data_IF_921601047303
#
_entry.id   IF_921601047303
#
_cell.length_a   1.000
_cell.length_b   1.000
_cell.length_c   1.000
_cell.angle_alpha   90.00
_cell.angle_beta   90.00
_cell.angle_gamma   90.00
#
_symmetry.space_group_name_H-M   'P 1'
#
loop_
_entity.id
_entity.type
_entity.pdbx_description
1 polymer ?
#
# COMPACT_ATOMS: atom_id res chain seq x y z
N UNK A 1 12.48 23.75 2.31
CA UNK A 1 12.78 22.72 2.04
C UNK A 1 12.82 21.64 2.96
N UNK A 2 12.99 21.55 4.47
CA UNK A 2 12.34 20.35 5.03
C UNK A 2 11.11 20.53 6.11
N UNK A 3 10.29 21.97 5.73
CA UNK A 3 9.33 21.96 6.47
C UNK A 3 8.05 22.07 5.75
N UNK A 4 8.17 21.89 4.17
CA UNK A 4 6.93 21.74 3.15
C UNK A 4 7.13 20.38 3.09
N UNK A 5 7.66 19.37 2.99
CA UNK A 5 7.64 17.94 3.25
C UNK A 5 7.20 17.61 4.24
N UNK A 6 7.23 18.14 5.19
CA UNK A 6 6.37 17.48 6.88
C UNK A 6 5.37 18.19 6.76
N UNK A 7 5.31 19.25 6.00
CA UNK A 7 3.53 19.45 6.07
C UNK A 7 3.07 18.82 4.76
N UNK A 8 3.48 18.55 3.99
CA UNK A 8 2.84 17.59 2.63
C UNK A 8 2.70 16.47 3.07
N UNK A 9 3.76 15.68 4.31
CA UNK A 9 3.31 14.66 4.59
C UNK A 9 2.07 14.78 5.76
N UNK A 10 2.05 15.76 7.15
CA UNK A 10 0.62 15.83 7.55
C UNK A 10 -0.55 16.07 7.04
N UNK A 11 -0.37 16.73 6.17
CA UNK A 11 -1.91 17.25 5.01
C UNK A 11 -2.58 15.64 4.48
N UNK A 12 -1.40 14.97 3.90
CA UNK A 12 -1.11 13.80 3.23
C UNK A 12 -1.98 12.59 4.42
N UNK A 13 -1.16 12.51 5.59
CA UNK A 13 -1.48 11.59 6.44
C UNK A 13 -3.15 11.90 7.45
N UNK A 14 -3.51 13.09 7.61
CA UNK A 14 -4.74 13.82 7.55
C UNK A 14 -5.61 13.53 6.82
N UNK A 15 -5.76 13.54 5.23
CA UNK A 15 -6.37 13.55 4.71
C UNK A 15 -6.83 11.82 4.44
N UNK A 16 -5.76 11.15 4.07
CA UNK A 16 -5.91 9.97 3.89
C UNK A 16 -6.34 8.76 5.36
N UNK A 17 -6.23 9.35 6.66
CA UNK A 17 -6.77 8.70 7.54
C UNK A 17 -8.52 9.16 7.88
N UNK A 18 -8.97 10.18 7.31
CA UNK A 18 -10.17 10.73 7.12
C UNK A 18 -10.89 9.79 5.87
N UNK A 19 -10.51 9.56 4.59
CA UNK A 19 -10.68 9.07 3.61
C UNK A 19 -10.93 7.77 4.00
N UNK A 20 -10.23 6.98 4.74
CA UNK A 20 -10.46 5.19 5.19
C UNK A 20 -10.92 5.41 6.47
N UNK A 21 -12.05 6.51 7.24
CA UNK A 21 -12.82 6.80 8.26
C UNK A 21 -11.66 6.26 9.18
N UNK A 22 -10.48 6.11 9.46
CA UNK A 22 -10.07 5.86 10.19
C UNK A 22 -10.29 3.95 11.23
N UNK A 23 -10.60 3.38 10.01
CA UNK A 23 -11.11 1.95 10.01
C UNK A 23 -9.63 1.20 10.10
N UNK A 24 -9.84 -0.34 10.67
CA UNK A 24 -8.88 -0.83 10.68
C UNK A 24 -8.95 -2.81 10.11
N UNK A 25 -7.84 -2.77 8.88
CA UNK A 25 -7.01 -2.46 9.25
C UNK A 25 -6.27 -0.90 8.25
N UNK A 26 -7.05 -0.73 7.33
CA UNK A 26 -6.86 0.52 6.57
C UNK A 26 -5.36 1.58 6.97
N UNK A 27 -6.36 2.13 8.09
CA UNK A 27 -5.63 3.32 8.92
C UNK A 27 -4.31 3.02 8.90
N UNK A 28 -3.66 1.71 9.25
CA UNK A 28 -2.29 1.25 9.30
C UNK A 28 -1.52 1.49 8.05
N UNK A 29 -2.21 0.70 7.29
CA UNK A 29 -1.82 0.51 5.67
C UNK A 29 -1.39 1.85 5.16
N UNK A 30 -2.15 3.20 5.06
CA UNK A 30 -2.05 4.30 4.84
C UNK A 30 -0.74 4.94 5.63
N UNK A 31 -1.42 4.63 6.78
CA UNK A 31 0.30 5.54 7.44
C UNK A 31 1.29 4.62 7.17
N UNK A 32 1.99 3.47 6.70
CA UNK A 32 3.00 2.50 6.31
C UNK A 32 3.74 3.20 5.13
N UNK A 33 2.74 2.82 3.90
CA UNK A 33 2.68 3.56 2.90
C UNK A 33 2.90 4.96 2.41
N UNK A 34 2.41 5.77 3.40
CA UNK A 34 3.03 7.11 3.05
C UNK A 34 4.50 7.46 3.95
N UNK A 35 4.69 6.74 5.13
CA UNK A 35 5.76 6.51 6.24
C UNK A 35 6.55 5.81 4.72
N UNK A 36 6.51 4.54 4.37
CA UNK A 36 7.72 4.20 3.11
C UNK A 36 7.62 5.51 1.91
N UNK A 37 6.86 5.51 1.46
CA UNK A 37 7.27 7.22 0.42
C UNK A 37 7.74 8.03 0.77
N UNK A 38 7.73 8.49 1.76
CA UNK A 38 8.70 9.78 1.99
C UNK A 38 9.91 9.57 3.00
N UNK A 39 10.26 8.05 3.06
CA UNK A 39 11.84 7.59 3.40
C UNK A 39 12.27 7.35 2.52
N UNK A 40 11.75 6.86 0.92
CA UNK A 40 12.75 6.28 -0.04
C UNK A 40 13.48 7.49 -0.77
N UNK A 41 14.70 7.53 -0.48
CA UNK A 41 15.04 8.48 -0.97
C UNK A 41 15.31 8.93 -2.82
N UNK A 42 14.78 7.85 -3.06
CA UNK A 42 14.92 8.31 -5.09
C UNK A 42 13.74 8.81 -5.08
N UNK A 43 12.78 9.10 -4.20
CA UNK A 43 11.81 9.46 -4.91
C UNK A 43 11.57 11.46 -5.23
N UNK A 44 11.10 11.63 -6.03
CA UNK A 44 11.25 13.25 -5.78
C UNK A 44 10.15 13.88 -5.42
N UNK A 45 10.08 14.67 -5.04
CA UNK A 45 9.17 15.58 -4.00
C UNK A 45 8.42 16.46 -5.09
N UNK A 46 7.09 16.18 -5.30
CA UNK A 46 6.21 17.35 -6.35
C UNK A 46 5.27 17.35 -5.69
N UNK A 47 5.18 18.77 -5.61
CA UNK A 47 4.30 19.60 -4.76
C UNK A 47 2.66 19.92 -4.88
N UNK A 48 2.99 19.52 -6.65
CA UNK A 48 1.29 19.87 -7.63
C UNK A 48 0.81 18.28 -7.41
N UNK A 49 1.60 17.11 -7.63
CA UNK A 49 1.08 15.70 -7.12
C UNK A 49 0.69 15.58 -5.87
N UNK A 50 0.86 15.78 -5.13
CA UNK A 50 0.44 15.67 -3.58
C UNK A 50 -0.93 16.84 -3.24
N UNK A 51 -0.38 17.56 -4.16
CA UNK A 51 -1.72 18.56 -4.19
C UNK A 51 -3.69 17.82 -4.28
N UNK A 52 -2.79 17.23 -5.57
CA UNK A 52 -4.29 16.36 -6.41
C UNK A 52 -4.42 15.27 -5.72
N UNK A 53 -3.48 14.80 -5.18
CA UNK A 53 -3.62 13.31 -3.91
C UNK A 53 -4.54 13.56 -2.94
N UNK A 54 -4.42 15.23 -2.41
CA UNK A 54 -5.42 15.15 -1.14
C UNK A 54 -6.80 15.70 -1.63
N UNK A 55 -6.39 16.65 -2.84
CA UNK A 55 -8.10 16.45 -3.27
C UNK A 55 -8.76 14.80 -3.69
N UNK A 56 -8.08 13.97 -4.16
CA UNK A 56 -8.86 12.25 -4.59
C UNK A 56 -8.90 11.81 -3.26
N UNK A 57 -8.15 12.27 -2.09
CA UNK A 57 -8.40 11.62 -0.55
C UNK A 57 -9.55 12.27 0.01
N UNK A 58 -9.55 13.51 -0.09
CA UNK A 58 -10.95 14.43 0.57
C UNK A 58 -12.02 13.75 -0.18
N UNK A 59 -12.16 13.67 -1.88
CA UNK A 59 -13.58 13.17 -2.48
C UNK A 59 -13.94 11.69 -1.90
N UNK A 60 -13.05 11.04 -1.47
CA UNK A 60 -12.99 9.75 -1.26
C UNK A 60 -13.62 9.83 0.75
N UNK A 61 -13.59 10.80 1.02
CA UNK A 61 -14.02 10.60 2.52
C UNK A 61 -15.42 11.41 2.14
N UNK A 62 -15.47 11.92 1.30
CA UNK A 62 -16.85 12.94 1.37
C UNK A 62 -18.25 11.90 0.68
N UNK A 63 -17.83 11.18 -0.28
CA UNK A 63 -18.53 10.40 -1.15
C UNK A 63 -17.94 9.23 -1.16
N UNK A 64 -19.22 8.16 -1.02
CA UNK A 64 -18.60 6.88 -1.69
C UNK A 64 -18.70 6.42 -2.86
N UNK A 65 -18.12 7.21 -3.71
CA UNK A 65 -17.67 6.87 -4.92
C UNK A 65 -16.67 6.10 -5.74
N UNK A 66 -16.17 6.61 -6.67
CA UNK A 66 -15.10 5.45 -7.25
C UNK A 66 -13.84 5.91 -6.58
N UNK A 67 -13.36 7.16 -6.02
CA UNK A 67 -12.19 7.30 -5.59
C UNK A 67 -12.40 6.51 -4.47
N UNK A 68 -13.85 6.38 -3.58
CA UNK A 68 -13.81 5.47 -2.43
C UNK A 68 -12.97 4.13 -2.77
N UNK A 69 -13.90 3.61 -3.74
CA UNK A 69 -13.57 1.97 -4.27
C UNK A 69 -12.11 2.07 -4.69
N UNK A 70 -11.76 3.00 -5.14
CA UNK A 70 -10.36 2.91 -5.59
C UNK A 70 -9.14 2.65 -4.36
N UNK A 71 -9.27 3.74 -3.30
CA UNK A 71 -8.80 3.66 -2.17
C UNK A 71 -9.18 2.36 -1.39
N UNK A 72 -10.11 1.73 -0.81
CA UNK A 72 -10.43 0.94 -0.71
C UNK A 72 -9.67 -0.51 -0.92
N UNK A 73 -9.86 -0.78 -2.75
CA UNK A 73 -8.97 -1.81 -3.68
C UNK A 73 -7.66 -1.63 -2.79
N UNK A 74 -7.01 -0.39 -2.74
CA UNK A 74 -5.78 -0.12 -2.61
C UNK A 74 -4.99 -0.57 -1.22
N UNK A 75 -6.08 -0.17 -0.48
CA UNK A 75 -5.47 -0.76 0.76
C UNK A 75 -6.06 -2.38 1.25
N UNK A 76 -6.78 -2.72 0.44
CA UNK A 76 -7.10 -4.86 0.10
C UNK A 76 -6.24 -5.03 -0.17
N UNK A 77 -5.46 -4.86 -1.61
CA UNK A 77 -4.04 -5.41 -1.74
C UNK A 77 -2.88 -5.60 -1.32
N UNK A 78 -2.85 -4.45 -0.59
CA UNK A 78 -2.01 -3.64 0.70
C UNK A 78 -1.90 -4.68 1.56
N UNK A 79 -2.68 -4.83 2.18
CA UNK A 79 -2.88 -5.84 3.31
C UNK A 79 -2.52 -7.19 2.87
N UNK A 80 -3.32 -7.88 2.03
CA UNK A 80 -3.02 -8.87 1.55
C UNK A 80 -1.27 -9.47 1.08
N UNK A 81 -0.79 -8.71 0.36
CA UNK A 81 0.77 -8.55 0.19
C UNK A 81 1.43 -8.08 1.72
N UNK A 82 1.17 -7.83 2.63
CA UNK A 82 1.47 -7.60 3.73
C UNK A 82 1.58 -8.73 4.41
N UNK A 83 0.79 -9.69 4.22
CA UNK A 83 0.06 -11.16 5.16
C UNK A 83 0.64 -12.02 4.31
N UNK A 84 0.68 -12.13 2.88
CA UNK A 84 1.79 -13.14 2.31
C UNK A 84 3.47 -12.80 2.58
N UNK A 85 4.07 -11.59 3.14
CA UNK A 85 5.14 -11.02 3.20
C UNK A 85 5.54 -11.73 5.05
N UNK A 86 4.41 -12.21 5.44
CA UNK A 86 4.36 -12.57 7.06
C UNK A 86 5.23 -11.16 7.80
N UNK A 87 4.98 -10.11 7.26
CA UNK A 87 4.86 -8.47 8.50
C UNK A 87 3.61 -8.66 9.26
N UNK A 88 2.95 -9.44 9.33
CA UNK A 88 1.93 -9.79 10.76
C UNK A 88 2.16 -10.09 12.21
N UNK A 89 1.62 -10.63 12.57
CA UNK A 89 1.90 -10.95 14.30
C UNK A 89 2.98 -12.13 14.27
N UNK A 90 3.35 -12.00 15.15
CA UNK A 90 5.06 -13.03 15.80
C UNK A 90 4.43 -14.27 15.43
N UNK A 91 2.73 -14.59 15.72
CA UNK A 91 2.48 -15.68 16.17
C UNK A 91 2.36 -16.51 14.92
N UNK A 92 1.47 -15.58 13.98
CA UNK A 92 1.34 -15.70 12.30
C UNK A 92 2.78 -16.14 11.50
N UNK A 93 3.70 -15.24 11.86
CA UNK A 93 4.99 -15.92 11.18
C UNK A 93 5.71 -17.32 11.72
N UNK A 94 4.99 -17.36 13.31
CA UNK A 94 5.46 -18.94 13.45
C UNK A 94 5.07 -19.94 13.11
N UNK A 95 3.66 -19.98 12.42
CA UNK A 95 2.60 -20.88 12.19
C UNK A 95 2.88 -21.00 10.78
N UNK A 96 3.02 -19.73 9.69
CA UNK A 96 4.07 -19.86 8.75
C UNK A 96 5.42 -20.73 8.09
N UNK A 97 5.88 -20.55 9.35
CA UNK A 97 7.35 -21.28 8.98
C UNK A 97 6.97 -22.88 9.60
N UNK A 98 6.26 -22.75 10.38
CA UNK A 98 6.27 -24.43 11.04
C UNK A 98 5.28 -24.87 9.73
N UNK A 99 4.26 -23.86 9.52
CA UNK A 99 3.59 -24.94 8.15
C UNK A 99 4.00 -25.07 6.74
N UNK A 100 5.71 -24.08 6.70
CA UNK A 100 6.69 -24.24 5.79
C UNK A 100 7.74 -25.90 6.10
N UNK A 101 8.09 -25.76 7.35
CA UNK A 101 9.24 -27.00 7.93
C UNK A 101 8.37 -27.92 7.72
N UNK A 102 6.82 -28.17 8.51
CA UNK A 102 5.98 -29.31 7.82
C UNK A 102 5.59 -30.12 6.42
N UNK A 103 5.65 -29.26 5.58
CA UNK A 103 5.67 -29.05 4.02
C UNK A 103 7.22 -29.65 3.55
N UNK A 104 8.18 -28.70 4.48
CA UNK A 104 9.79 -29.24 3.66
C UNK A 104 9.93 -30.54 4.06
N UNK A 105 9.56 -30.74 5.30
CA UNK A 105 9.56 -32.27 5.76
C UNK A 105 8.78 -33.61 5.18
N UNK A 106 7.89 -32.87 4.43
CA UNK A 106 6.80 -33.67 3.66
C UNK A 106 7.17 -34.09 2.17
N UNK A 107 7.72 -33.14 1.98
CA UNK A 107 8.02 -33.38 0.41
C UNK A 107 9.86 -32.51 0.28
N UNK A 108 10.42 -33.41 0.07
CA UNK A 108 11.94 -32.87 -0.40
C UNK A 108 12.28 -32.25 -1.55
N UNK A 109 11.48 -31.51 -1.86
CA UNK A 109 11.93 -30.62 -3.02
C UNK A 109 11.45 -29.12 -3.02
N UNK A 110 11.96 -27.88 -2.92
CA UNK A 110 12.38 -26.90 -3.26
C UNK A 110 10.66 -26.66 -4.19
N UNK A 111 9.88 -25.67 -4.02
CA UNK A 111 9.00 -25.59 -4.08
C UNK A 111 9.19 -24.81 -5.77
N UNK A 112 9.23 -24.94 -6.80
CA UNK A 112 9.47 -24.77 -8.11
C UNK A 112 9.20 -22.87 -8.82
N UNK A 113 9.92 -22.57 -8.89
CA UNK A 113 9.74 -20.61 -9.16
C UNK A 113 8.74 -21.00 -10.22
N UNK A 114 7.54 -20.25 -9.63
CA UNK A 114 5.88 -19.76 -10.59
C UNK A 114 6.23 -18.99 -10.85
N UNK A 115 6.10 -18.84 -12.04
CA UNK A 115 6.37 -17.11 -12.73
C UNK A 115 5.25 -16.40 -12.36
N UNK A 116 3.90 -17.27 -12.16
CA UNK A 116 2.88 -16.75 -12.24
C UNK A 116 2.65 -16.04 -11.15
N UNK A 117 2.76 -16.65 -9.98
CA UNK A 117 3.29 -15.77 -8.30
C UNK A 117 4.25 -14.69 -8.33
N UNK A 118 5.35 -14.93 -9.06
CA UNK A 118 6.22 -13.45 -9.11
C UNK A 118 5.90 -12.28 -10.26
N UNK A 119 5.02 -12.83 -10.88
CA UNK A 119 4.39 -11.57 -11.83
C UNK A 119 2.73 -11.18 -11.17
N UNK A 120 2.46 -11.63 -9.74
CA UNK A 120 0.75 -11.66 -9.54
C UNK A 120 0.43 -10.13 -9.35
N UNK A 121 1.65 -9.28 -8.88
CA UNK A 121 1.19 -7.84 -8.73
C UNK A 121 1.52 -6.69 -9.81
N UNK A 122 2.48 -7.01 -11.01
CA UNK A 122 2.67 -6.64 -11.83
C UNK A 122 1.65 -5.60 -12.39
N UNK A 123 0.49 -5.77 -13.30
CA UNK A 123 -0.13 -5.78 -13.98
C UNK A 123 -0.89 -4.48 -12.87
N UNK A 124 -1.21 -4.91 -11.46
CA UNK A 124 -1.52 -3.83 -10.89
C UNK A 124 -0.91 -2.71 -10.78
N UNK A 125 0.83 -2.74 -10.11
CA UNK A 125 1.72 -1.73 -10.28
C UNK A 125 1.42 -0.91 -11.07
N UNK A 126 1.53 -1.55 -12.48
CA UNK A 126 1.60 -0.77 -13.56
C UNK A 126 -0.02 -0.03 -14.25
N UNK A 127 -1.05 -0.65 -13.89
CA UNK A 127 -2.27 0.33 -13.48
C UNK A 127 -2.62 1.34 -12.51
N UNK A 128 -1.84 0.88 -11.13
CA UNK A 128 -2.09 2.15 -10.23
C UNK A 128 -0.56 3.37 -10.70
N UNK A 129 0.45 2.69 -11.45
CA UNK A 129 1.47 4.18 -11.95
C UNK A 129 0.94 4.45 -13.28
N UNK A 130 -0.08 4.16 -14.10
CA UNK A 130 -0.78 4.77 -15.48
C UNK A 130 -1.55 5.62 -14.61
N UNK A 131 -2.52 5.50 -13.53
CA UNK A 131 -3.18 5.91 -12.93
C UNK A 131 -2.38 7.52 -12.36
N UNK A 132 -1.60 6.64 -11.64
CA UNK A 132 -0.96 7.88 -11.17
C UNK A 132 0.06 9.26 -12.39
N UNK A 133 0.12 8.44 -13.37
CA UNK A 133 0.89 9.78 -14.49
C UNK A 133 -0.16 10.21 -15.09
N UNK A 134 -1.94 9.75 -15.43
CA UNK A 134 -3.12 10.24 -16.07
C UNK A 134 -3.20 11.43 -15.03
N UNK A 135 -3.63 11.10 -14.03
CA UNK A 135 -4.01 12.23 -13.16
C UNK A 135 -3.43 13.01 -12.08
N UNK A 136 -1.76 12.81 -12.32
CA UNK A 136 -0.95 13.74 -11.90
C UNK A 136 -0.46 13.14 -10.33
N UNK A 137 -1.14 11.72 -9.69
CA UNK A 137 -0.98 11.68 -8.61
C UNK A 137 0.03 10.86 -7.56
N UNK A 138 0.14 10.37 -6.77
CA UNK A 138 1.49 10.02 -5.88
C UNK A 138 0.84 8.75 -4.98
N UNK A 139 0.01 7.79 -5.51
CA UNK A 139 -0.79 6.54 -4.49
C UNK A 139 0.39 5.51 -4.97
N UNK A 140 0.53 4.57 -3.65
CA UNK A 140 1.19 3.32 -4.55
C UNK A 140 0.59 1.85 -3.56
#
# INVERSE_FOLDING_TARGET
>A
MPSELITAYRKLLRAGLRAVQFSKPSRFIVRDQLRAGFRDTNNKFEPERVRRTIWFLNAAAQERGLEHKILKNLCRVQFERSRELGKGNWKTKIKLLQDEEAKISKKGAKRPYDPIQAGKYEFYDLTVQMLNDSMGMCLR
#
